data_IF_761294646544
#
_entry.id   IF_761294646544
#
_cell.length_a   1.000
_cell.length_b   1.000
_cell.length_c   1.000
_cell.angle_alpha   90.00
_cell.angle_beta   90.00
_cell.angle_gamma   90.00
#
_symmetry.space_group_name_H-M   'P 1'
#
loop_
_entity.id
_entity.type
_entity.pdbx_description
1 polymer ?
#
# COMPACT_ATOMS: atom_id res chain seq x y z
N UNK A 1 -32.58 0.30 19.30
CA UNK A 1 -30.83 0.32 18.21
C UNK A 1 -30.64 2.52 18.65
N UNK A 2 -29.22 2.04 18.47
CA UNK A 2 -28.27 3.35 19.00
C UNK A 2 -28.09 3.85 17.55
N UNK A 3 -27.98 4.97 17.24
CA UNK A 3 -27.17 5.72 15.64
C UNK A 3 -26.59 5.32 15.44
N UNK A 4 -25.31 4.71 16.19
CA UNK A 4 -23.90 4.57 15.52
C UNK A 4 -24.03 3.16 14.90
N UNK A 5 -24.64 1.66 15.64
CA UNK A 5 -24.91 0.96 14.44
C UNK A 5 -26.19 1.53 13.17
N UNK A 6 -26.99 2.14 13.47
CA UNK A 6 -27.56 2.47 11.90
C UNK A 6 -26.60 3.19 11.09
N UNK A 7 -25.70 3.69 11.85
CA UNK A 7 -24.77 4.51 11.06
C UNK A 7 -23.63 4.00 10.82
N UNK A 8 -23.32 3.03 11.59
CA UNK A 8 -21.97 2.23 11.22
C UNK A 8 -21.28 1.50 10.15
N UNK A 9 -21.17 2.20 9.36
CA UNK A 9 -20.86 1.33 8.46
C UNK A 9 -19.67 0.61 8.70
N UNK A 10 -19.44 -0.69 7.85
CA UNK A 10 -17.83 -1.24 8.37
C UNK A 10 -16.81 -0.14 7.41
N UNK A 11 -15.94 0.39 7.79
CA UNK A 11 -15.35 0.99 6.70
C UNK A 11 -14.53 0.04 6.25
N UNK A 12 -14.05 0.47 4.70
CA UNK A 12 -13.59 -0.62 3.87
C UNK A 12 -12.31 -0.51 3.90
N UNK A 13 -11.34 -1.52 4.14
CA UNK A 13 -10.49 -1.99 4.59
C UNK A 13 -9.07 -1.40 3.32
N UNK A 14 -7.91 -0.91 3.15
CA UNK A 14 -7.26 -0.60 2.42
C UNK A 14 -5.71 -1.08 3.49
N UNK A 15 -5.37 -2.16 2.47
CA UNK A 15 -4.07 -2.49 2.86
C UNK A 15 -2.83 -2.20 1.98
N UNK A 16 -1.78 -1.81 2.31
CA UNK A 16 -0.73 -0.91 1.41
C UNK A 16 0.52 -1.98 1.85
N UNK A 17 0.73 -2.99 0.34
CA UNK A 17 1.79 -3.37 0.12
C UNK A 17 2.27 -3.52 -1.24
N UNK A 18 3.48 -3.71 -1.07
CA UNK A 18 4.06 -3.93 -2.78
C UNK A 18 3.66 -5.32 -3.23
N UNK A 19 3.41 -5.22 -4.39
CA UNK A 19 3.76 -6.54 -5.19
C UNK A 19 4.07 -6.89 -6.58
N UNK A 20 4.79 -8.14 -7.15
CA UNK A 20 4.76 -8.05 -8.27
C UNK A 20 3.73 -7.75 -9.54
N UNK A 21 4.32 -6.79 -10.68
CA UNK A 21 3.15 -5.97 -11.46
C UNK A 21 2.05 -5.43 -11.26
N UNK A 22 1.88 -4.73 -9.66
CA UNK A 22 1.21 -3.79 -9.76
C UNK A 22 1.53 -2.64 -8.95
N UNK A 23 1.73 -1.63 -9.97
CA UNK A 23 2.29 -0.31 -9.45
C UNK A 23 1.55 0.57 -8.27
N UNK A 24 0.06 0.30 -8.45
CA UNK A 24 -0.40 1.23 -7.14
C UNK A 24 -0.89 0.10 -6.21
N UNK A 25 -0.15 0.17 -5.37
CA UNK A 25 0.45 -0.87 -3.76
C UNK A 25 -1.21 -0.93 -2.77
N UNK A 26 -2.39 -0.44 -3.62
CA UNK A 26 -3.43 -0.55 -2.43
C UNK A 26 -4.53 -1.34 -2.45
N UNK A 27 -4.51 -2.09 -1.95
CA UNK A 27 -5.12 -3.18 -1.92
C UNK A 27 -6.74 -3.46 -1.01
N UNK A 28 -7.33 -3.97 -1.25
CA UNK A 28 -8.89 -3.48 -0.83
C UNK A 28 -9.99 -4.87 -0.86
N UNK A 29 -10.81 -5.39 -0.22
CA UNK A 29 -12.27 -6.12 -0.67
C UNK A 29 -13.06 -5.86 0.12
N UNK A 30 -14.43 -5.55 -0.56
CA UNK A 30 -15.83 -5.13 0.04
C UNK A 30 -15.96 -6.43 1.38
N UNK A 31 -16.93 -6.23 2.56
CA UNK A 31 -16.65 -6.51 3.53
C UNK A 31 -17.09 -7.86 3.33
N UNK A 32 -18.21 -7.93 1.99
CA UNK A 32 -18.85 -9.71 1.63
C UNK A 32 -17.92 -10.14 1.17
N UNK A 33 -17.04 -9.94 0.34
CA UNK A 33 -15.69 -10.54 -0.52
C UNK A 33 -14.84 -11.17 1.09
N UNK A 34 -14.48 -10.62 2.13
CA UNK A 34 -13.84 -10.83 3.33
C UNK A 34 -14.34 -11.88 3.96
N UNK A 35 -15.78 -11.70 4.20
CA UNK A 35 -16.33 -13.11 4.30
C UNK A 35 -16.56 -14.08 4.00
N UNK A 36 -16.53 -14.14 2.47
CA UNK A 36 -16.85 -15.37 1.94
C UNK A 36 -14.97 -15.67 1.79
N UNK A 37 -13.90 -15.13 2.16
CA UNK A 37 -12.81 -15.59 2.07
C UNK A 37 -11.79 -15.09 0.84
N UNK A 38 -12.14 -14.37 -0.06
CA UNK A 38 -11.74 -13.95 -1.24
C UNK A 38 -10.47 -13.18 -1.31
N UNK A 39 -9.63 -13.33 -1.69
CA UNK A 39 -8.23 -12.69 -1.93
C UNK A 39 -8.20 -10.77 -2.06
N UNK A 40 -8.18 -10.50 -1.21
CA UNK A 40 -8.02 -8.76 -1.45
C UNK A 40 -7.18 -8.35 -3.33
N UNK A 41 -8.27 -7.42 -3.65
CA UNK A 41 -7.89 -6.95 -4.96
C UNK A 41 -7.21 -5.78 -4.79
N UNK A 42 -6.54 -5.46 -5.99
CA UNK A 42 -5.41 -4.13 -5.97
C UNK A 42 -6.62 -2.86 -6.89
N UNK A 43 -6.37 -1.64 -6.19
CA UNK A 43 -7.64 -0.63 -6.87
C UNK A 43 -7.07 -0.08 -7.87
N UNK A 44 -7.37 0.44 -8.76
CA UNK A 44 -6.89 1.09 -9.94
C UNK A 44 -6.71 2.77 -8.63
N UNK A 45 -5.87 3.58 -9.87
CA UNK A 45 -6.00 4.91 -9.23
C UNK A 45 -7.38 5.39 -9.31
N UNK A 46 -7.67 5.34 -10.41
CA UNK A 46 -9.53 5.92 -10.56
C UNK A 46 -10.35 5.29 -9.51
N UNK A 47 -10.35 4.20 -9.35
CA UNK A 47 -11.16 3.73 -8.25
C UNK A 47 -11.46 4.58 -6.59
N UNK A 48 -10.09 5.13 -6.69
CA UNK A 48 -9.78 6.27 -5.36
C UNK A 48 -9.29 7.92 -6.07
N UNK A 49 -10.22 8.78 -6.97
CA UNK A 49 -9.85 9.89 -7.16
C UNK A 49 -9.98 10.53 -6.37
N UNK A 50 -9.85 10.26 -5.12
CA UNK A 50 -9.88 11.60 -3.81
C UNK A 50 -8.26 11.59 -3.87
N UNK A 51 -7.32 10.51 -4.39
CA UNK A 51 -5.89 10.38 -4.37
C UNK A 51 -5.34 11.75 -5.62
N UNK A 52 -4.15 12.08 -4.71
CA UNK A 52 -3.66 13.36 -6.16
C UNK A 52 -2.70 12.21 -6.43
N UNK A 53 -2.46 12.78 -8.21
CA UNK A 53 -1.75 12.37 -8.42
C UNK A 53 0.01 12.38 -8.65
N UNK A 54 0.17 13.31 -7.39
CA UNK A 54 1.52 13.32 -7.06
C UNK A 54 1.60 11.82 -6.17
N UNK A 55 0.45 11.80 -5.51
CA UNK A 55 0.40 10.67 -4.40
C UNK A 55 0.53 9.72 -4.92
N UNK A 56 0.07 9.37 -5.93
CA UNK A 56 -0.07 8.06 -7.11
C UNK A 56 1.23 7.36 -7.60
N UNK A 57 1.56 8.23 -7.71
CA UNK A 57 3.41 8.91 -8.59
C UNK A 57 4.22 8.39 -7.37
N UNK A 58 4.34 8.82 -6.13
CA UNK A 58 4.96 8.06 -5.12
C UNK A 58 4.71 6.89 -4.42
N UNK A 59 3.59 6.66 -4.16
CA UNK A 59 3.11 5.43 -4.45
C UNK A 59 3.84 4.44 -5.22
N UNK A 60 3.70 4.70 -6.45
CA UNK A 60 4.01 3.40 -7.62
C UNK A 60 5.77 3.41 -7.81
N UNK A 61 6.56 4.66 -7.15
CA UNK A 61 7.95 4.73 -6.97
C UNK A 61 8.70 3.68 -5.93
N UNK A 62 7.44 3.87 -4.70
CA UNK A 62 7.76 3.13 -3.64
C UNK A 62 7.71 1.68 -3.62
N UNK A 63 6.31 0.98 -4.49
CA UNK A 63 6.01 -0.08 -5.01
C UNK A 63 7.58 -0.66 -6.03
N UNK A 64 7.59 -0.05 -6.91
CA UNK A 64 8.56 -0.58 -7.90
C UNK A 64 9.94 -0.26 -7.11
N UNK A 65 10.73 0.14 -6.19
CA UNK A 65 11.59 0.33 -5.44
C UNK A 65 11.74 -1.00 -4.94
N UNK A 66 10.49 -1.75 -3.98
CA UNK A 66 10.64 -3.17 -3.67
C UNK A 66 10.46 -4.21 -4.78
N UNK A 67 10.35 -3.61 -5.64
CA UNK A 67 9.85 -4.75 -7.08
C UNK A 67 11.23 -4.96 -7.27
N UNK A 68 12.54 -3.69 -7.36
CA UNK A 68 14.08 -3.89 -8.18
C UNK A 68 14.78 -4.35 -6.68
N UNK A 69 14.42 -4.34 -5.82
CA UNK A 69 15.02 -5.07 -4.83
C UNK A 69 14.60 -6.69 -4.77
N UNK A 70 13.40 -7.12 -4.78
CA UNK A 70 13.19 -7.99 -5.03
C UNK A 70 14.14 -8.90 -6.17
N UNK A 71 13.63 -8.57 -7.26
CA UNK A 71 14.53 -8.87 -8.52
C UNK A 71 16.15 -9.12 -8.17
N UNK A 72 17.07 -8.19 -7.56
CA UNK A 72 18.07 -8.26 -7.51
C UNK A 72 18.81 -9.83 -6.84
N UNK A 73 17.44 -9.62 -5.32
CA UNK A 73 17.43 -10.65 -4.19
C UNK A 73 17.27 -12.31 -4.98
N UNK A 74 16.80 -12.18 -5.79
CA UNK A 74 16.14 -13.28 -7.15
C UNK A 74 17.39 -13.71 -7.85
N UNK A 75 18.04 -12.86 -8.56
CA UNK A 75 19.18 -12.92 -9.21
C UNK A 75 18.51 -12.54 -10.69
N UNK A 76 17.62 -11.76 -10.86
CA UNK A 76 16.90 -11.52 -11.77
C UNK A 76 17.93 -10.73 -12.71
N UNK A 77 18.16 -9.50 -12.04
CA UNK A 77 19.17 -8.44 -12.58
C UNK A 77 20.39 -8.34 -11.66
N UNK A 78 21.47 -7.64 -12.12
CA UNK A 78 22.27 -7.65 -11.35
C UNK A 78 22.21 -6.95 -9.92
N UNK A 79 23.05 -7.22 -8.80
CA UNK A 79 22.48 -5.85 -7.14
C UNK A 79 23.52 -5.19 -7.27
N UNK A 80 22.98 -4.19 -6.64
CA UNK A 80 23.42 -2.80 -6.43
C UNK A 80 24.69 -2.91 -5.18
N UNK A 81 26.41 -2.70 -5.60
CA UNK A 81 27.36 -2.81 -4.81
C UNK A 81 27.21 -2.12 -3.45
N UNK A 82 26.26 -2.63 -2.52
CA UNK A 82 26.38 -2.18 -1.34
C UNK A 82 26.59 -2.61 -0.23
N UNK A 83 27.03 -2.37 0.48
CA UNK A 83 27.38 -3.07 2.18
C UNK A 83 26.46 -3.51 2.96
N UNK A 84 26.48 -3.90 3.68
CA UNK A 84 24.62 -4.68 4.80
C UNK A 84 24.25 -3.76 5.47
N UNK A 85 25.53 -2.51 5.71
CA UNK A 85 24.85 -1.42 6.71
C UNK A 85 24.16 -0.37 6.02
N UNK A 86 24.74 -0.38 4.38
CA UNK A 86 23.80 0.71 3.44
C UNK A 86 22.66 -0.21 2.91
N UNK A 87 22.16 -1.52 3.00
CA UNK A 87 21.30 -2.48 2.58
C UNK A 87 20.33 -2.34 3.79
N UNK A 88 20.81 -1.91 5.23
CA UNK A 88 19.91 -1.91 5.99
C UNK A 88 19.35 -0.69 6.15
N UNK A 89 19.88 0.23 5.92
CA UNK A 89 19.73 2.04 6.11
C UNK A 89 19.02 1.83 5.18
N UNK A 90 18.55 1.17 3.70
CA UNK A 90 18.00 1.55 2.51
C UNK A 90 16.66 0.85 2.80
N UNK A 91 16.56 -0.02 3.78
CA UNK A 91 15.69 -0.82 3.98
C UNK A 91 14.57 0.14 5.19
N UNK A 92 15.18 0.53 5.75
CA UNK A 92 14.78 1.51 6.87
C UNK A 92 14.18 2.72 6.10
N UNK A 93 14.48 3.42 5.51
CA UNK A 93 14.43 4.51 4.41
C UNK A 93 13.23 3.79 3.70
N UNK A 94 12.68 2.86 2.84
CA UNK A 94 11.94 2.38 2.41
C UNK A 94 10.57 2.19 3.38
N UNK A 95 10.82 1.86 4.28
CA UNK A 95 10.02 1.43 5.44
C UNK A 95 9.16 2.78 6.03
N UNK A 96 10.11 3.84 6.16
CA UNK A 96 10.00 5.12 7.03
C UNK A 96 8.86 5.59 5.62
N UNK A 97 9.60 5.82 4.32
CA UNK A 97 8.75 6.56 3.40
C UNK A 97 7.30 5.98 3.50
N UNK A 98 7.42 4.43 3.49
CA UNK A 98 5.80 3.76 3.32
C UNK A 98 4.91 4.13 4.36
N UNK A 99 5.38 4.56 5.51
CA UNK A 99 4.85 4.92 6.75
C UNK A 99 4.16 6.30 6.21
N UNK A 100 5.35 7.02 5.38
CA UNK A 100 4.87 8.37 5.62
C UNK A 100 3.64 8.45 4.15
N UNK A 101 3.95 7.85 3.09
CA UNK A 101 2.71 7.43 2.23
C UNK A 101 1.51 7.07 2.74
N UNK A 102 1.45 6.23 3.96
CA UNK A 102 0.23 5.57 4.37
C UNK A 102 -0.70 7.05 5.43
N UNK A 103 0.08 7.80 6.16
CA UNK A 103 -0.14 9.16 6.66
C UNK A 103 -1.03 10.11 5.96
N UNK A 104 -0.37 10.14 4.46
CA UNK A 104 -0.84 10.70 3.58
C UNK A 104 -2.27 10.46 3.07
N UNK A 105 -2.07 8.80 2.99
CA UNK A 105 -3.63 8.25 2.38
C UNK A 105 -4.45 8.48 3.44
N UNK A 106 -4.35 8.72 4.69
CA UNK A 106 -5.18 8.47 5.71
C UNK A 106 -5.93 10.11 5.73
N UNK A 107 -4.87 10.64 5.52
CA UNK A 107 -5.71 12.46 5.52
C UNK A 107 -6.25 13.20 4.01
N UNK A 108 -5.81 11.96 2.84
CA UNK A 108 -7.28 12.21 1.67
C UNK A 108 -8.16 11.52 1.85
N UNK A 109 -8.18 10.58 2.68
CA UNK A 109 -9.21 9.27 2.32
C UNK A 109 -10.07 9.52 3.19
N UNK A 110 -9.83 10.17 4.47
CA UNK A 110 -10.36 10.25 5.64
C UNK A 110 -10.99 8.98 6.50
N UNK A 111 -12.19 8.98 6.60
CA UNK A 111 -12.84 7.99 8.12
C UNK A 111 -13.48 7.19 7.46
N UNK A 112 -13.78 7.09 6.17
CA UNK A 112 -14.53 6.42 5.41
C UNK A 112 -13.58 5.00 5.08
N UNK A 113 -12.40 4.95 5.22
CA UNK A 113 -11.29 3.72 5.03
C UNK A 113 -10.49 3.57 6.03
N UNK A 114 -10.50 2.07 6.59
CA UNK A 114 -9.20 1.99 7.13
C UNK A 114 -7.60 1.61 6.94
N UNK A 115 -6.54 2.34 6.67
CA UNK A 115 -5.48 2.09 5.99
C UNK A 115 -4.59 1.25 6.85
N UNK A 116 -4.68 0.08 5.99
CA UNK A 116 -3.42 -1.09 6.91
C UNK A 116 -2.19 -0.67 6.42
N UNK A 117 -1.11 -0.82 6.73
CA UNK A 117 0.57 -0.78 6.71
C UNK A 117 0.85 -1.96 6.88
N UNK A 118 1.36 -3.02 5.64
CA UNK A 118 1.93 -3.88 5.51
C UNK A 118 3.09 -3.98 4.44
N UNK A 119 3.48 -3.07 4.50
CA UNK A 119 5.13 -3.28 4.13
C UNK A 119 5.96 -3.54 4.95
#
# INVERSE_FOLDING_TARGET
MTPQDAGARPRRRIRVFPEWGVDFPLWGAPSELEQAGEYPYPYDPDDLPQVPSDLVEELAAWSQAWVTRAAEEMGEIPPHPLTQQERYQEELDWKNQGKTLVENLRAVLGDDFEIIYEG
#
